data_IF_009195944244
#
_entry.id   IF_009195944244
#
_cell.length_a   1.000
_cell.length_b   1.000
_cell.length_c   1.000
_cell.angle_alpha   90.00
_cell.angle_beta   90.00
_cell.angle_gamma   90.00
#
_symmetry.space_group_name_H-M   'P 1'
#
loop_
_entity.id
_entity.type
_entity.pdbx_description
1 polymer ?
#
# COMPACT_ATOMS: atom_id res chain seq x y z
N UNK A 1 8.51 -5.95 13.05
CA UNK A 1 7.72 -4.93 12.39
C UNK A 1 6.47 -5.81 11.67
N UNK A 2 6.68 -6.54 10.71
CA UNK A 2 5.96 -7.32 9.81
C UNK A 2 5.39 -7.88 10.71
N UNK A 3 5.84 -9.14 11.35
CA UNK A 3 5.02 -10.42 11.95
C UNK A 3 3.72 -9.83 13.05
N UNK A 4 3.87 -8.50 13.60
CA UNK A 4 2.94 -7.47 14.12
C UNK A 4 2.03 -7.32 13.41
N UNK A 5 1.72 -7.12 12.45
CA UNK A 5 0.75 -6.36 11.60
C UNK A 5 0.24 -7.56 10.46
N UNK A 6 0.85 -9.16 10.85
CA UNK A 6 0.26 -10.27 10.36
C UNK A 6 0.99 -10.30 8.91
N UNK A 7 2.23 -10.06 8.37
CA UNK A 7 2.67 -9.83 7.78
C UNK A 7 2.72 -11.21 6.65
N UNK A 8 2.74 -11.69 5.80
CA UNK A 8 2.69 -13.15 4.92
C UNK A 8 4.02 -13.50 4.47
N UNK A 9 4.66 -12.66 3.47
CA UNK A 9 5.95 -12.80 3.03
C UNK A 9 6.49 -11.84 2.45
N UNK A 10 7.77 -11.74 2.21
CA UNK A 10 8.11 -10.71 1.52
C UNK A 10 8.93 -11.11 -0.12
N UNK A 11 8.73 -10.28 -0.81
CA UNK A 11 8.99 -10.65 -2.73
C UNK A 11 9.59 -9.78 -2.83
N UNK A 12 10.97 -9.68 -3.27
CA UNK A 12 12.00 -8.67 -4.33
C UNK A 12 11.12 -8.26 -5.56
N UNK A 13 10.89 -7.53 -5.79
CA UNK A 13 10.83 -6.89 -7.09
C UNK A 13 11.13 -5.61 -7.66
N UNK A 14 12.10 -5.62 -8.63
CA UNK A 14 13.09 -4.70 -8.80
C UNK A 14 13.25 -4.17 -7.48
N UNK A 15 13.86 -2.87 -7.71
CA UNK A 15 14.49 -2.18 -6.75
C UNK A 15 13.86 -1.84 -4.93
N UNK A 16 12.72 -2.68 -5.42
CA UNK A 16 11.65 -2.64 -3.96
C UNK A 16 11.07 -3.69 -3.93
N UNK A 17 10.24 -3.84 -3.29
CA UNK A 17 9.36 -5.19 -1.82
C UNK A 17 8.20 -5.23 -2.60
N UNK A 18 7.73 -6.69 -2.58
CA UNK A 18 6.34 -6.62 -2.17
C UNK A 18 6.13 -7.38 -0.71
N UNK A 19 4.86 -6.90 -0.44
CA UNK A 19 4.61 -7.57 0.54
C UNK A 19 2.98 -8.12 0.97
N UNK A 20 2.88 -8.78 1.20
CA UNK A 20 1.32 -9.80 1.37
C UNK A 20 0.33 -9.74 2.55
N UNK A 21 -0.54 -9.32 2.70
CA UNK A 21 -1.04 -9.16 3.95
C UNK A 21 -2.55 -9.88 4.18
N UNK A 22 -2.90 -10.48 5.30
CA UNK A 22 -4.62 -11.17 5.14
C UNK A 22 -5.49 -9.73 5.38
N UNK A 23 -5.38 -8.70 6.00
CA UNK A 23 -5.68 -7.87 6.95
C UNK A 23 -5.52 -6.67 5.82
N UNK A 24 -6.39 -6.15 5.50
CA UNK A 24 -6.09 -4.91 4.61
C UNK A 24 -5.67 -3.69 5.29
N UNK A 25 -6.85 -3.62 7.13
CA UNK A 25 -6.35 -2.80 7.95
C UNK A 25 -4.90 -2.92 8.39
N UNK A 26 -4.70 -4.23 8.48
CA UNK A 26 -2.46 -4.17 9.21
C UNK A 26 -2.39 -3.70 8.08
N UNK A 27 -2.24 -4.00 6.69
CA UNK A 27 -1.05 -3.86 5.92
C UNK A 27 -1.16 -2.03 5.67
N UNK A 28 -2.52 -1.50 5.45
CA UNK A 28 -2.71 0.36 5.69
C UNK A 28 -1.29 0.70 6.85
N UNK A 29 -2.16 -0.04 7.88
CA UNK A 29 -1.22 0.44 9.14
C UNK A 29 0.46 0.23 9.47
N UNK A 30 1.09 -1.13 8.47
CA UNK A 30 2.01 -1.77 8.00
C UNK A 30 2.83 -0.19 7.54
N UNK A 31 2.15 0.04 6.23
CA UNK A 31 2.72 1.05 5.43
C UNK A 31 3.38 2.19 5.96
N UNK A 32 2.02 2.98 6.82
CA UNK A 32 2.22 4.24 7.80
C UNK A 32 3.89 3.96 8.29
N UNK A 33 3.57 2.84 9.58
CA UNK A 33 5.02 2.21 10.16
C UNK A 33 5.98 2.07 9.34
N UNK A 34 5.96 1.91 8.20
CA UNK A 34 7.69 1.78 7.62
C UNK A 34 7.93 3.12 7.06
N UNK A 35 7.10 3.71 6.37
CA UNK A 35 6.88 5.06 6.20
C UNK A 35 8.08 6.03 7.10
N UNK A 36 7.27 5.78 8.83
CA UNK A 36 7.52 7.05 9.31
C UNK A 36 8.95 6.36 10.13
N UNK A 37 9.12 5.07 9.96
CA UNK A 37 10.56 4.57 10.51
C UNK A 37 11.35 4.80 9.87
N UNK A 38 11.06 5.12 8.40
CA UNK A 38 12.59 4.74 7.23
C UNK A 38 12.50 6.56 7.56
N UNK A 39 11.19 7.18 7.76
CA UNK A 39 11.55 8.87 7.24
C UNK A 39 12.87 9.30 8.19
N UNK A 40 12.29 8.71 9.87
CA UNK A 40 12.89 9.27 11.04
C UNK A 40 14.36 9.25 10.86
N UNK A 41 15.05 8.85 9.72
CA UNK A 41 16.55 8.97 9.68
C UNK A 41 16.84 10.05 8.28
N UNK A 42 15.81 10.34 8.06
CA UNK A 42 16.36 11.19 7.10
C UNK A 42 16.42 11.39 5.87
N UNK A 43 16.82 10.03 5.74
CA UNK A 43 17.48 9.75 3.98
C UNK A 43 16.93 8.92 3.07
N UNK A 44 15.93 7.98 3.98
CA UNK A 44 14.87 7.29 3.07
C UNK A 44 13.99 7.42 2.98
N UNK A 45 13.10 7.91 1.89
CA UNK A 45 11.74 8.00 1.54
C UNK A 45 11.24 7.06 0.23
N UNK A 46 10.22 6.47 1.00
CA UNK A 46 9.97 5.76 0.57
C UNK A 46 8.49 5.41 -0.61
N UNK A 47 8.03 5.04 -1.43
CA UNK A 47 6.88 4.96 -1.97
C UNK A 47 6.16 3.85 -1.77
N UNK A 48 4.92 3.63 -1.44
CA UNK A 48 4.36 2.64 -1.53
C UNK A 48 3.01 2.91 -1.43
N UNK A 49 2.21 1.96 -2.44
CA UNK A 49 0.80 1.16 -2.90
C UNK A 49 0.47 0.15 -2.65
N UNK A 50 -0.84 0.61 -2.49
CA UNK A 50 -1.67 -0.87 -1.24
C UNK A 50 -2.67 -0.92 -2.45
N UNK A 51 -3.38 -2.02 -2.56
CA UNK A 51 -4.13 -2.88 -3.08
C UNK A 51 -4.97 -3.79 -2.56
N UNK A 52 -6.33 -4.39 -3.09
CA UNK A 52 -6.49 -5.41 -1.94
C UNK A 52 -7.29 -6.09 -2.75
N UNK A 53 -7.50 -7.51 -2.67
CA UNK A 53 -8.03 -8.28 -3.82
C UNK A 53 -7.78 -9.64 -3.95
N UNK A 54 -8.04 -9.99 -5.23
CA UNK A 54 -7.40 -12.12 -5.10
C UNK A 54 -6.01 -11.46 -5.55
N UNK A 55 -5.41 -12.69 -5.07
CA UNK A 55 -3.88 -12.61 -5.25
C UNK A 55 -3.22 -14.42 -5.43
N UNK A 56 -2.70 -14.19 -6.60
CA UNK A 56 -2.22 -15.60 -6.62
C UNK A 56 -1.08 -16.07 -6.22
N UNK A 57 -1.05 -17.08 -5.01
CA UNK A 57 0.29 -17.14 -4.95
C UNK A 57 0.53 -18.50 -5.09
N UNK A 58 2.33 -18.74 -5.78
CA UNK A 58 2.62 -20.09 -6.30
C UNK A 58 4.23 -19.90 -6.18
N UNK A 59 4.77 -21.04 -5.83
CA UNK A 59 6.29 -21.02 -5.64
C UNK A 59 7.08 -19.80 -5.66
N UNK A 60 6.77 -19.16 -7.13
CA UNK A 60 7.58 -17.92 -7.72
C UNK A 60 7.14 -17.03 -6.92
N UNK A 61 6.32 -16.29 -6.38
CA UNK A 61 5.56 -15.56 -5.91
C UNK A 61 4.15 -15.34 -6.27
N UNK A 62 3.87 -13.66 -5.84
CA UNK A 62 2.53 -13.56 -5.87
C UNK A 62 2.26 -12.96 -7.30
N UNK A 63 1.09 -12.73 -7.63
CA UNK A 63 0.77 -12.60 -9.15
C UNK A 63 -0.77 -12.88 -8.99
N UNK A 64 -1.08 -11.27 -10.23
CA UNK A 64 -2.82 -10.81 -10.33
C UNK A 64 -2.67 -9.52 -10.72
N UNK A 65 -3.52 -8.85 -10.94
CA UNK A 65 -3.59 -7.62 -11.26
C UNK A 65 -4.21 -6.58 -9.49
N UNK A 66 -4.37 -7.28 -8.49
CA UNK A 66 -3.54 -6.79 -7.20
C UNK A 66 -2.53 -6.48 -6.95
N UNK A 67 -1.88 -7.30 -7.52
CA UNK A 67 -0.03 -7.08 -7.44
C UNK A 67 -0.09 -5.72 -8.38
N UNK A 68 0.07 -6.14 -9.49
CA UNK A 68 -0.39 -5.23 -10.53
C UNK A 68 -0.26 -3.97 -10.45
N UNK A 69 -1.52 -3.57 -9.60
CA UNK A 69 -2.20 -2.69 -8.88
C UNK A 69 -1.65 -2.23 -8.17
N UNK A 70 -0.86 -2.59 -7.42
CA UNK A 70 -0.22 -1.87 -5.95
C UNK A 70 1.01 -1.58 -6.35
N UNK A 71 1.44 -2.14 -7.50
CA UNK A 71 2.77 -1.77 -8.31
C UNK A 71 2.59 -0.41 -8.96
N UNK A 72 1.49 0.17 -9.05
CA UNK A 72 1.33 1.07 -10.07
C UNK A 72 1.12 2.08 -9.29
N UNK A 73 0.41 2.17 -8.34
CA UNK A 73 0.13 2.82 -7.38
C UNK A 73 1.32 3.06 -6.41
N UNK A 74 2.46 2.18 -6.58
CA UNK A 74 3.73 2.88 -6.00
C UNK A 74 4.17 3.69 -6.54
N UNK A 75 4.07 3.30 -8.05
CA UNK A 75 5.03 4.27 -9.17
C UNK A 75 4.48 5.85 -8.95
N UNK A 76 3.14 5.57 -8.76
CA UNK A 76 2.34 7.29 -9.54
C UNK A 76 2.83 8.11 -7.97
N UNK A 77 3.26 7.30 -6.62
CA UNK A 77 3.48 7.97 -5.58
C UNK A 77 4.55 8.75 -5.03
N UNK A 78 4.87 9.87 -4.48
CA UNK A 78 6.05 10.47 -4.30
C UNK A 78 6.56 9.97 -3.22
N UNK A 79 8.12 10.15 -3.04
CA UNK A 79 8.54 9.73 -1.85
C UNK A 79 7.89 9.82 -0.70
N UNK A 80 7.38 9.08 0.21
CA UNK A 80 7.07 9.73 1.35
C UNK A 80 5.58 9.72 1.93
N UNK A 81 5.22 9.12 0.25
CA UNK A 81 3.32 8.76 0.96
C UNK A 81 3.15 7.67 0.33
N UNK A 82 1.65 7.38 0.87
CA UNK A 82 1.17 6.25 0.68
C UNK A 82 -0.16 6.04 -0.36
N UNK A 83 -0.24 5.32 -1.27
CA UNK A 83 -1.47 5.81 -2.24
C UNK A 83 -1.98 3.77 -2.30
N UNK A 84 -3.16 4.47 -1.67
CA UNK A 84 -4.10 3.28 -1.68
C UNK A 84 -5.17 3.19 -2.91
N UNK A 85 -5.38 2.34 -2.91
CA UNK A 85 -6.74 1.74 -4.14
C UNK A 85 -8.47 2.07 -3.53
N UNK A 86 -9.49 2.08 -3.82
CA UNK A 86 -10.62 2.22 -3.27
C UNK A 86 -11.09 0.97 -2.68
N UNK A 87 -10.53 -0.32 -3.10
CA UNK A 87 -10.64 -1.45 -2.83
C UNK A 87 -9.95 -1.45 -1.20
N UNK A 88 -8.90 -1.10 -0.95
CA UNK A 88 -8.18 -0.89 0.19
C UNK A 88 -8.79 -0.15 1.46
N UNK A 89 -9.39 1.23 0.67
CA UNK A 89 -10.03 2.06 1.26
C UNK A 89 -11.26 1.33 2.13
N UNK A 90 -11.96 0.59 1.29
CA UNK A 90 -13.45 0.06 1.72
C UNK A 90 -13.15 -0.98 2.78
N UNK A 91 -11.90 -1.96 2.70
CA UNK A 91 -11.84 -3.01 3.52
C UNK A 91 -11.07 -2.66 4.46
N UNK A 92 -10.53 -1.59 4.66
CA UNK A 92 -9.20 -0.90 5.64
C UNK A 92 -10.39 -0.56 6.71
N UNK A 93 -11.18 -0.91 7.19
CA UNK A 93 -12.20 -0.19 7.92
C UNK A 93 -11.94 0.18 9.61
N UNK A 94 -11.09 -0.73 9.95
CA UNK A 94 -10.73 -0.81 11.26
C UNK A 94 -9.33 -0.30 11.53
N UNK A 95 -8.22 0.42 10.58
CA UNK A 95 -7.41 0.92 10.61
C UNK A 95 -7.53 2.47 11.30
N UNK A 96 -6.40 2.76 11.98
CA UNK A 96 -6.62 3.98 12.52
C UNK A 96 -5.93 5.35 11.65
N UNK A 97 -7.04 5.33 10.40
CA UNK A 97 -5.75 6.05 9.29
C UNK A 97 -7.26 6.86 9.07
N UNK A 98 -7.07 8.17 7.89
CA UNK A 98 -7.63 8.56 7.36
C UNK A 98 -7.22 8.49 5.96
N UNK A 99 -8.41 8.28 4.99
CA UNK A 99 -8.61 8.64 3.26
C UNK A 99 -8.42 9.68 2.98
N UNK A 100 -7.28 10.59 1.97
CA UNK A 100 -7.78 11.68 0.92
C UNK A 100 -8.21 11.33 0.00
N UNK A 101 -9.32 11.55 -0.96
CA UNK A 101 -9.11 10.96 -2.11
C UNK A 101 -8.88 12.02 -3.19
N UNK A 102 -7.89 11.19 -4.27
CA UNK A 102 -6.86 12.06 -5.05
C UNK A 102 -7.58 12.52 -6.28
N UNK A 103 -9.02 11.15 -6.77
CA UNK A 103 -9.19 11.58 -7.97
C UNK A 103 -9.29 10.11 -8.91
N UNK A 104 -9.46 10.57 -9.75
CA UNK A 104 -9.70 9.04 -11.08
C UNK A 104 -7.99 9.56 -11.79
N UNK A 105 -7.50 7.76 -11.85
CA UNK A 105 -6.56 8.20 -13.18
C UNK A 105 -6.36 6.81 -13.49
N UNK A 106 -5.36 7.07 -14.58
CA UNK A 106 -4.90 6.12 -15.68
C UNK A 106 -3.79 5.60 -14.91
N UNK A 107 -3.58 4.43 -14.78
CA UNK A 107 -2.53 3.57 -14.16
C UNK A 107 -1.54 2.87 -15.81
N UNK A 108 -0.66 2.91 -15.51
CA UNK A 108 0.52 2.65 -16.64
C UNK A 108 0.30 0.88 -16.82
N UNK A 109 -0.32 0.38 -17.97
CA UNK A 109 -0.39 -1.05 -18.05
C UNK A 109 -1.83 -1.16 -18.12
N UNK A 110 -2.70 -0.55 -17.25
CA UNK A 110 -4.43 -0.89 -17.01
C UNK A 110 -4.74 -0.43 -17.87
N UNK A 111 -6.22 -1.10 -17.72
CA UNK A 111 -7.51 -0.16 -18.84
C UNK A 111 -8.40 0.31 -17.68
N UNK A 112 -8.70 1.79 -18.23
CA UNK A 112 -9.89 2.03 -17.48
C UNK A 112 -8.82 3.32 -16.44
N UNK A 113 -9.91 3.34 -15.57
CA UNK A 113 -9.27 4.66 -14.33
C UNK A 113 -10.01 4.02 -13.40
N UNK A 114 -8.95 4.72 -12.56
CA UNK A 114 -9.02 3.78 -10.97
C UNK A 114 -8.94 4.92 -10.02
N UNK A 115 -9.87 5.01 -9.08
CA UNK A 115 -9.51 5.98 -7.62
C UNK A 115 -8.65 5.83 -6.92
N UNK A 116 -7.95 7.21 -6.48
CA UNK A 116 -7.04 6.28 -5.65
C UNK A 116 -6.87 7.40 -4.81
N UNK A 117 -6.36 6.88 -3.78
CA UNK A 117 -6.76 7.80 -2.34
C UNK A 117 -5.36 7.61 -1.46
N UNK A 118 -4.81 8.92 -0.49
CA UNK A 118 -3.86 9.02 -0.05
C UNK A 118 -4.21 8.80 1.25
N UNK A 119 -3.09 8.36 1.88
CA UNK A 119 -3.04 7.56 3.35
C UNK A 119 -2.43 8.25 4.53
N UNK A 120 -3.44 8.88 5.35
CA UNK A 120 -2.70 9.78 6.38
C UNK A 120 -3.06 9.06 8.19
N UNK A 121 -2.19 9.34 8.84
CA UNK A 121 -2.75 8.53 9.77
C UNK A 121 -3.50 9.39 10.76
N UNK A 122 -4.59 9.10 11.34
CA UNK A 122 -5.83 9.76 12.47
C UNK A 122 -4.67 10.68 13.16
N UNK A 123 -5.18 11.64 13.20
CA UNK A 123 -4.74 12.77 14.71
C UNK A 123 -5.38 12.52 15.34
N UNK A 124 -4.35 12.43 16.18
CA UNK A 124 -4.70 12.49 18.05
C UNK A 124 -5.82 13.64 18.15
N UNK A 125 -6.61 13.68 19.17
CA UNK A 125 -7.11 14.73 19.32
C UNK A 125 -6.41 15.65 20.59
N UNK A 126 -6.26 16.70 20.70
CA UNK A 126 -5.91 17.96 21.25
C UNK A 126 -6.48 18.17 22.24
#
# INVERSE_FOLDING_TARGET
>A
MLAEHDGLEIERAGDGFMLAFRSPSKAVAFGLGLRDALASNGEVRVRIGLDSGEVIREEKGYFGRTVFRAARLSDMASGGHVFASEATKVLADTAPVRFEDLGEHELKGLGGRYRVFEVFPDEPER
#
